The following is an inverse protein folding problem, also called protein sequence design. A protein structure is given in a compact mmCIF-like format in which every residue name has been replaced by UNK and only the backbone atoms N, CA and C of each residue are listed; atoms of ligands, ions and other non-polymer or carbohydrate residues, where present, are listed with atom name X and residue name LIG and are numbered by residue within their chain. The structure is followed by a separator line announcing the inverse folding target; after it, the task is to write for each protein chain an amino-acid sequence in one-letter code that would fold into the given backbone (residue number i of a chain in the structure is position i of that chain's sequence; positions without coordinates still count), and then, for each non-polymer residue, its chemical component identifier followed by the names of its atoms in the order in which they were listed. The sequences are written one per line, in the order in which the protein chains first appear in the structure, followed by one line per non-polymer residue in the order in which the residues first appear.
data_IF_031695322713
#
_entry.id   IF_031695322713
#
_cell.length_a   1.000
_cell.length_b   1.000
_cell.length_c   1.000
_cell.angle_alpha   90.00
_cell.angle_beta   90.00
_cell.angle_gamma   90.00
#
_symmetry.space_group_name_H-M   'P 1'
#
loop_
_entity.id
_entity.type
_entity.pdbx_description
1 polymer ?
#
# COMPACT_ATOMS: atom_id res chain seq x y z
N UNK A 1 -9.94 6.63 5.03
CA UNK A 1 -9.20 5.71 4.04
C UNK A 1 -9.54 3.71 4.70
N UNK A 2 -9.89 3.37 4.20
CA UNK A 2 -10.14 1.52 4.47
C UNK A 2 -8.46 0.96 4.46
N UNK A 3 -8.02 0.12 5.76
CA UNK A 3 -6.62 -0.78 5.45
C UNK A 3 -7.28 -1.90 4.94
N UNK A 4 -6.62 -2.05 4.17
CA UNK A 4 -6.60 -3.74 3.21
C UNK A 4 -4.76 -4.68 3.63
N UNK A 5 -4.94 -5.24 4.44
CA UNK A 5 -3.88 -6.33 4.83
C UNK A 5 -3.40 -7.42 3.71
N UNK A 6 -2.87 -7.28 3.10
CA UNK A 6 -2.16 -8.36 2.04
C UNK A 6 -1.26 -9.37 3.15
N UNK A 7 -1.56 -10.40 3.38
CA UNK A 7 -1.23 -11.21 4.42
C UNK A 7 -1.02 -13.20 2.89
N UNK A 8 -0.27 -13.62 3.46
CA UNK A 8 -0.34 -15.34 2.65
C UNK A 8 0.47 -15.20 1.22
N UNK A 9 1.36 -14.25 1.14
CA UNK A 9 1.63 -14.28 -0.58
C UNK A 9 2.46 -15.29 -0.94
N UNK A 10 2.89 -16.35 -1.97
CA UNK A 10 4.02 -16.55 -2.40
C UNK A 10 5.37 -15.78 -2.15
N UNK A 11 6.60 -16.15 -1.34
CA UNK A 11 7.81 -15.04 -1.90
C UNK A 11 7.95 -15.11 -3.10
N UNK A 12 7.40 -15.89 -4.34
CA UNK A 12 7.81 -15.70 -5.54
C UNK A 12 6.90 -14.51 -6.37
N UNK A 13 7.75 -13.38 -6.79
CA UNK A 13 7.37 -11.96 -7.14
C UNK A 13 5.81 -11.97 -8.19
N UNK A 14 5.74 -13.36 -9.25
CA UNK A 14 4.92 -13.62 -10.17
C UNK A 14 4.00 -14.21 -9.70
N UNK A 15 4.49 -15.41 -8.73
CA UNK A 15 3.29 -15.96 -8.10
C UNK A 15 2.50 -15.23 -7.03
N UNK A 16 3.11 -14.21 -6.53
CA UNK A 16 2.56 -13.66 -5.45
C UNK A 16 1.82 -12.03 -6.48
N UNK A 17 2.12 -11.92 -7.25
CA UNK A 17 1.20 -10.74 -8.06
C UNK A 17 0.12 -11.84 -8.59
N UNK A 18 0.19 -13.27 -9.09
CA UNK A 18 -1.02 -13.61 -9.16
C UNK A 18 -2.12 -13.93 -8.24
N UNK A 19 -1.49 -14.88 -7.09
CA UNK A 19 -2.10 -14.90 -5.73
C UNK A 19 -3.16 -13.54 -5.69
N UNK A 20 -2.44 -11.98 -5.33
CA UNK A 20 -2.78 -10.68 -5.18
C UNK A 20 -3.68 -10.55 -6.02
N UNK A 21 -3.82 -10.60 -7.78
CA UNK A 21 -5.28 -10.45 -8.55
C UNK A 21 -6.03 -11.40 -8.32
N UNK A 22 -5.88 -12.49 -8.07
CA UNK A 22 -6.84 -13.63 -7.67
C UNK A 22 -7.85 -13.40 -6.63
N UNK A 23 -7.06 -13.24 -5.54
CA UNK A 23 -8.10 -12.98 -3.84
C UNK A 23 -7.81 -11.60 -3.29
N UNK A 24 -6.87 -10.77 -3.26
CA UNK A 24 -6.88 -9.12 -3.36
C UNK A 24 -7.39 -8.17 -4.10
N UNK A 25 -7.15 -8.31 -5.46
CA UNK A 25 -7.64 -7.27 -6.22
C UNK A 25 -9.23 -7.07 -5.59
N UNK A 26 -9.91 -8.34 -6.15
CA UNK A 26 -11.58 -8.32 -6.06
C UNK A 26 -11.96 -7.22 -4.86
N UNK A 27 -11.28 -7.54 -3.93
CA UNK A 27 -11.81 -7.25 -2.53
C UNK A 27 -11.60 -5.46 -2.63
N UNK A 28 -10.59 -5.12 -2.77
CA UNK A 28 -10.18 -3.62 -2.70
C UNK A 28 -11.11 -3.20 -3.82
N UNK A 29 -11.44 -3.42 -4.95
CA UNK A 29 -11.76 -3.32 -5.97
C UNK A 29 -13.40 -2.93 -5.38
N UNK A 30 -13.72 -3.76 -4.64
CA UNK A 30 -15.26 -3.97 -3.66
C UNK A 30 -15.50 -2.55 -2.95
N UNK A 31 -14.40 -2.31 -2.07
CA UNK A 31 -14.22 -0.86 -0.98
C UNK A 31 -14.26 -0.21 -1.88
N UNK A 32 -13.26 0.42 -2.96
CA UNK A 32 -13.38 1.82 -3.85
C UNK A 32 -14.49 1.80 -4.65
N UNK A 33 -15.26 0.74 -5.02
CA UNK A 33 -16.85 0.61 -6.34
C UNK A 33 -17.83 1.05 -4.71
N UNK A 34 -17.75 0.83 -3.69
CA UNK A 34 -18.49 1.56 -1.96
C UNK A 34 -18.12 2.65 -1.81
N UNK A 35 -17.46 3.35 -2.16
CA UNK A 35 -17.26 4.65 -2.56
C UNK A 35 -15.70 5.28 -1.21
N UNK A 36 -15.24 4.47 -0.50
CA UNK A 36 -13.98 4.68 0.15
C UNK A 36 -12.88 4.76 -0.09
N UNK A 37 -12.21 5.09 0.33
CA UNK A 37 -10.61 5.28 -0.20
C UNK A 37 -9.84 4.29 0.50
N UNK A 38 -9.01 3.52 -0.27
CA UNK A 38 -7.78 2.11 0.05
C UNK A 38 -6.08 2.32 0.54
N UNK A 39 -5.97 1.87 1.71
CA UNK A 39 -4.71 1.65 1.93
C UNK A 39 -4.34 0.35 1.68
N UNK A 40 -3.77 -0.32 0.83
CA UNK A 40 -2.90 -1.60 1.13
C UNK A 40 -1.90 -1.77 1.82
N UNK A 41 -1.65 -2.34 2.71
CA UNK A 41 -0.70 -2.70 3.55
C UNK A 41 -0.24 -4.09 2.91
N UNK A 42 1.27 -4.16 2.65
CA UNK A 42 2.01 -5.53 2.13
C UNK A 42 3.03 -5.44 2.92
N UNK A 43 3.28 -7.29 3.77
CA UNK A 43 4.49 -7.49 4.27
C UNK A 43 6.00 -6.91 3.63
N UNK A 44 6.89 -6.72 3.89
CA UNK A 44 8.27 -6.37 3.70
C UNK A 44 8.53 -7.64 2.65
N UNK A 45 9.29 -7.18 1.84
CA UNK A 45 9.36 -8.35 0.89
C UNK A 45 11.22 -7.70 -0.51
N UNK A 46 11.66 -8.51 -0.72
CA UNK A 46 12.67 -7.94 -1.57
C UNK A 46 12.37 -6.96 -2.87
N UNK A 47 13.39 -6.05 -3.27
CA UNK A 47 12.60 -5.49 -4.02
C UNK A 47 12.09 -5.73 -5.52
N UNK A 48 12.27 -7.19 -5.68
CA UNK A 48 11.59 -7.73 -7.22
C UNK A 48 10.27 -7.76 -6.79
N UNK A 49 9.36 -7.33 -5.95
CA UNK A 49 8.00 -7.57 -5.34
C UNK A 49 7.73 -6.15 -5.92
N UNK A 50 8.66 -4.56 -6.06
CA UNK A 50 8.36 -3.46 -6.25
C UNK A 50 7.52 -3.03 -7.03
N UNK A 51 8.05 -3.45 -8.28
CA UNK A 51 7.17 -3.36 -9.38
C UNK A 51 5.81 -3.62 -9.88
N UNK A 52 5.26 -5.37 -9.81
CA UNK A 52 3.61 -5.13 -9.86
C UNK A 52 3.00 -4.84 -8.86
N UNK A 53 3.30 -4.20 -7.59
CA UNK A 53 2.62 -3.78 -6.22
C UNK A 53 2.35 -2.48 -6.91
N UNK A 54 3.60 -1.39 -7.34
CA UNK A 54 3.13 -0.12 -7.81
C UNK A 54 2.57 -0.10 -9.13
N UNK A 55 2.27 -1.00 -9.78
CA UNK A 55 1.66 -1.16 -11.52
C UNK A 55 -0.24 -1.47 -10.47
N UNK A 56 0.15 -2.22 -10.16
CA UNK A 56 -1.76 -2.66 -9.65
C UNK A 56 -1.91 -1.46 -8.87
N UNK A 57 -1.68 -0.91 -8.39
CA UNK A 57 -2.26 0.25 -7.09
C UNK A 57 -2.26 1.79 -8.26
N UNK A 58 -1.17 1.93 -9.06
CA UNK A 58 -1.10 2.81 -10.14
C UNK A 58 -2.47 2.39 -11.08
N UNK A 59 -3.19 1.39 -11.26
CA UNK A 59 -3.66 0.87 -11.84
C UNK A 59 -5.61 1.60 -11.44
N UNK A 60 -5.50 0.73 -10.06
CA UNK A 60 -6.44 1.19 -9.24
C UNK A 60 -7.18 2.76 -8.72
N UNK A 61 -6.18 3.18 -9.18
CA UNK A 61 -6.08 4.57 -8.73
C UNK A 61 -6.64 5.40 -9.57
N UNK A 62 -6.21 5.01 -11.08
CA UNK A 62 -6.83 5.69 -12.56
C UNK A 62 -8.16 5.12 -12.41
N UNK A 63 -8.53 3.70 -12.25
CA UNK A 63 -9.56 3.04 -12.38
C UNK A 63 -10.76 3.78 -11.46
N UNK A 64 -10.59 3.92 -10.45
CA UNK A 64 -11.26 4.29 -9.31
C UNK A 64 -11.50 5.52 -9.03
N UNK A 65 -10.97 6.56 -10.05
CA UNK A 65 -10.88 7.98 -10.05
C UNK A 65 -12.05 8.70 -9.77
N UNK A 66 -12.66 9.43 -8.55
CA UNK A 66 -11.84 10.24 -7.58
C UNK A 66 -11.51 9.64 -6.50
N UNK A 67 -11.58 8.21 -6.23
CA UNK A 67 -11.17 7.00 -5.17
C UNK A 67 -9.80 7.14 -5.00
N UNK A 68 -9.23 6.92 -4.08
CA UNK A 68 -7.52 6.60 -3.73
C UNK A 68 -7.50 5.63 -3.33
N UNK A 69 -5.82 4.83 -4.21
CA UNK A 69 -5.87 3.99 -3.59
C UNK A 69 -3.85 4.33 -3.64
N UNK A 70 -3.42 3.42 -2.63
CA UNK A 70 -1.99 3.87 -2.05
C UNK A 70 -1.40 2.13 -1.25
N UNK A 71 -0.56 1.94 -1.28
CA UNK A 71 0.15 0.73 -1.30
C UNK A 71 1.29 1.20 -0.27
N UNK A 72 1.28 0.61 1.20
CA UNK A 72 2.65 0.47 1.65
C UNK A 72 3.26 -1.08 2.43
N UNK A 73 4.10 -0.92 2.52
CA UNK A 73 4.83 -1.93 3.25
C UNK A 73 5.42 -1.55 4.61
N UNK A 74 6.02 -2.50 5.46
CA UNK A 74 6.21 -2.72 6.83
C UNK A 74 5.68 -3.40 7.46
N UNK A 75 5.95 -2.96 8.86
CA UNK A 75 5.36 -3.58 10.04
C UNK A 75 4.77 -2.84 11.31
N UNK A 76 3.76 -3.57 11.61
CA UNK A 76 2.99 -2.75 12.62
C UNK A 76 3.07 -1.16 12.87
N UNK A 77 3.42 -0.93 14.32
CA UNK A 77 3.86 0.67 14.49
C UNK A 77 4.01 1.37 12.94
N UNK A 78 4.72 0.99 11.57
CA UNK A 78 5.31 1.13 10.66
C UNK A 78 3.70 1.73 9.24
N UNK A 79 3.51 0.85 10.09
CA UNK A 79 1.87 0.78 8.99
C UNK A 79 0.74 1.70 9.53
N UNK A 80 1.04 1.29 10.71
CA UNK A 80 -0.17 2.38 11.40
C UNK A 80 0.17 4.06 11.21
N UNK A 81 1.88 4.28 11.06
CA UNK A 81 2.04 5.70 11.10
C UNK A 81 1.59 6.07 9.20
N UNK A 82 2.25 5.27 8.69
CA UNK A 82 1.85 5.66 6.99
C UNK A 82 0.31 5.36 6.72
N UNK A 83 -0.70 5.05 7.99
CA UNK A 83 -2.12 5.38 7.69
C UNK A 83 -2.88 6.83 8.34
N UNK A 84 -2.29 6.56 9.64
CA UNK A 84 -2.44 8.63 9.70
C UNK A 84 -1.93 9.25 8.80
N UNK A 85 -0.48 9.59 8.58
CA UNK A 85 0.19 10.46 7.49
C UNK A 85 -0.93 10.46 6.21
N UNK A 86 -1.19 9.16 5.57
CA UNK A 86 -2.02 9.34 4.55
C UNK A 86 -3.46 9.17 4.53
N UNK A 87 -4.09 9.16 5.98
CA UNK A 87 -5.12 9.67 5.95
C UNK A 87 -5.55 11.18 5.72
N UNK A 88 -4.45 11.92 6.52
CA UNK A 88 -4.46 13.41 6.17
C UNK A 88 -3.90 13.72 4.89
N UNK A 89 -3.14 13.32 3.77
CA UNK A 89 -2.86 13.64 2.52
C UNK A 89 -3.79 13.11 1.41
N UNK A 90 -4.41 13.94 1.57
CA UNK A 90 -5.63 13.69 0.23
C UNK A 90 -4.96 14.06 -1.06
N UNK A 91 -3.93 14.72 -1.41
CA UNK A 91 -3.43 14.40 -2.70
C UNK A 91 -2.42 13.37 -3.04
N UNK A 92 -2.56 12.41 -2.16
CA UNK A 92 -1.35 11.03 -2.31
C UNK A 92 -2.45 9.96 -3.29
N UNK A 93 -1.88 8.93 -4.42
CA UNK A 93 -2.60 8.18 -4.67
C UNK A 93 -1.80 7.75 -6.20
N UNK A 94 -2.43 6.36 -6.22
CA UNK A 94 -1.53 5.44 -7.56
C UNK A 94 0.12 5.42 -6.34
N UNK A 95 0.45 4.95 -5.56
CA UNK A 95 1.95 5.14 -4.95
C UNK A 95 2.19 3.65 -4.02
N UNK A 96 3.44 3.33 -4.18
CA UNK A 96 3.39 2.16 -3.35
C UNK A 96 4.82 3.15 -2.28
N UNK A 97 4.47 3.07 -1.18
CA UNK A 97 5.71 3.55 -0.08
C UNK A 97 6.32 2.36 0.91
N UNK A 98 7.47 2.50 0.77
CA UNK A 98 8.43 1.14 1.89
C UNK A 98 8.58 1.65 3.08
N UNK A 99 8.72 1.01 3.93
CA UNK A 99 9.07 1.45 5.05
C UNK A 99 9.90 1.06 5.15
N UNK A 100 10.76 1.98 5.97
CA UNK A 100 11.96 1.53 6.68
C UNK A 100 12.10 0.74 7.57
N UNK A 101 13.25 -0.14 7.92
CA UNK A 101 13.07 -1.00 9.39
C UNK A 101 13.43 -0.24 10.59
N UNK A 102 14.26 0.52 10.03
CA UNK A 102 14.17 1.91 11.01
C UNK A 102 13.31 3.08 10.68
N UNK A 103 12.21 2.76 11.55
CA UNK A 103 10.80 3.95 11.97
C UNK A 103 11.49 5.29 11.03
N UNK A 104 10.51 6.16 10.73
CA UNK A 104 10.66 7.34 10.46
C UNK A 104 10.96 8.31 11.16
N UNK A 105 12.75 8.53 11.31
CA UNK A 105 13.38 9.19 11.73
C UNK A 105 12.38 10.22 12.93
N UNK A 106 12.69 10.69 13.76
CA UNK A 106 11.94 11.90 14.35
C UNK A 106 12.98 13.32 13.67
N UNK A 107 11.99 14.07 12.74
CA UNK A 107 12.37 15.30 11.89
C UNK A 107 13.39 16.18 13.04
N UNK A 108 13.42 16.07 14.32
CA UNK A 108 13.99 16.71 15.09
C UNK A 108 15.07 16.61 15.08
N UNK A 109 15.78 15.52 14.98
CA UNK A 109 17.04 15.19 15.29
C UNK A 109 18.40 14.68 14.37
N UNK A 110 18.20 15.72 13.48
CA UNK A 110 19.10 16.19 12.41
C UNK A 110 20.11 17.28 12.81
N UNK A 111 21.55 17.06 13.18
CA UNK A 111 22.59 17.96 13.83
C UNK A 111 22.95 18.68 12.47
N UNK A 112 22.57 20.35 12.74
CA UNK A 112 23.28 21.25 12.14
C UNK A 112 24.89 21.09 11.50
#
# INVERSE_FOLDING_TARGET
MKRVTVDDLPPEPLAAAGVFHQHWLPHVETILAGGEDVLVAFAPADHTHRQWRLAAIAGLAREYAPRRAVAVSGKGAVIDAFERYLSDAEAITGQYLEGDDEGAGDPVDQPS
#
